data_IF_222959458629
#
_entry.id   IF_222959458629
#
_cell.length_a   1.000
_cell.length_b   1.000
_cell.length_c   1.000
_cell.angle_alpha   90.00
_cell.angle_beta   90.00
_cell.angle_gamma   90.00
#
_symmetry.space_group_name_H-M   'P 1'
#
loop_
_entity.id
_entity.type
_entity.pdbx_description
1 polymer ?
#
# COMPACT_ATOMS: atom_id res chain seq x y z
N UNK A 1 13.39 71.47 30.94
CA UNK A 1 13.30 70.40 31.77
C UNK A 1 11.99 69.32 31.30
N UNK A 2 10.88 70.07 31.32
CA UNK A 2 9.93 69.14 30.47
C UNK A 2 9.72 68.94 29.25
N UNK A 3 10.54 69.80 28.42
CA UNK A 3 10.65 68.94 26.96
C UNK A 3 11.64 67.88 26.76
N UNK A 4 12.31 66.98 27.76
CA UNK A 4 13.16 66.31 27.42
C UNK A 4 13.14 65.15 28.24
N UNK A 5 12.18 65.73 29.19
CA UNK A 5 11.01 64.08 29.85
C UNK A 5 10.36 64.09 29.10
N UNK A 6 9.26 64.99 28.10
CA UNK A 6 8.52 64.17 27.66
C UNK A 6 9.39 63.35 26.14
N UNK A 7 10.08 64.01 25.39
CA UNK A 7 11.04 63.26 24.62
C UNK A 7 11.71 61.96 24.62
N UNK A 8 11.66 62.31 26.53
CA UNK A 8 12.40 60.53 27.00
C UNK A 8 10.85 59.41 27.49
N UNK A 9 10.13 60.13 27.43
CA UNK A 9 8.62 59.50 27.43
C UNK A 9 8.26 59.26 26.33
N UNK A 10 8.60 59.74 25.06
CA UNK A 10 7.70 59.49 23.53
C UNK A 10 9.14 58.14 22.90
N UNK A 11 10.21 58.50 23.44
CA UNK A 11 11.50 57.41 23.29
C UNK A 11 10.67 55.94 23.45
N UNK A 12 10.50 55.75 25.06
CA UNK A 12 10.52 54.55 25.33
C UNK A 12 8.80 54.02 25.23
N UNK A 13 8.01 54.76 25.26
CA UNK A 13 6.62 54.35 24.26
C UNK A 13 6.89 53.62 22.67
N UNK A 14 7.46 54.63 22.08
CA UNK A 14 8.02 54.21 20.35
C UNK A 14 8.71 52.55 20.51
N UNK A 15 10.03 52.41 21.84
CA UNK A 15 10.26 51.43 22.31
C UNK A 15 9.49 49.79 22.45
N UNK A 16 8.54 50.46 23.28
CA UNK A 16 7.49 49.77 23.57
C UNK A 16 6.82 49.25 22.60
N UNK A 17 6.22 49.72 21.84
CA UNK A 17 5.67 49.79 20.51
C UNK A 17 6.35 48.94 19.71
N UNK A 18 7.16 49.18 19.27
CA UNK A 18 8.23 48.51 18.50
C UNK A 18 8.83 46.93 19.10
N UNK A 19 8.87 46.64 20.27
CA UNK A 19 9.06 45.22 21.29
C UNK A 19 7.81 44.43 20.68
N UNK A 20 6.58 45.42 21.37
CA UNK A 20 5.50 44.38 20.81
C UNK A 20 4.56 43.95 19.63
N UNK A 21 5.21 45.05 18.51
CA UNK A 21 4.95 44.53 16.71
C UNK A 21 6.03 43.39 16.70
N UNK A 22 7.42 43.74 17.02
CA UNK A 22 8.55 42.68 16.81
C UNK A 22 8.19 41.05 17.54
N UNK A 23 7.20 41.15 18.88
CA UNK A 23 6.86 40.10 19.55
C UNK A 23 5.61 38.97 18.57
N UNK A 24 4.69 40.25 18.30
CA UNK A 24 3.66 39.67 17.37
C UNK A 24 3.84 38.94 15.79
N UNK A 25 5.02 40.28 14.99
CA UNK A 25 5.09 39.06 14.07
C UNK A 25 6.29 37.81 14.62
N UNK A 26 6.93 37.93 15.15
CA UNK A 26 7.55 36.53 15.97
C UNK A 26 6.52 35.28 15.89
N UNK A 27 5.77 35.45 16.76
CA UNK A 27 4.47 34.89 17.35
C UNK A 27 3.75 34.11 16.17
N UNK A 28 3.28 35.10 14.81
CA UNK A 28 2.84 34.70 13.93
C UNK A 28 4.04 33.68 12.79
N UNK A 29 5.02 34.08 12.89
CA UNK A 29 5.76 33.51 11.91
C UNK A 29 6.09 31.62 12.56
N UNK A 30 6.27 32.04 13.80
CA UNK A 30 6.44 30.46 14.50
C UNK A 30 4.85 29.63 13.93
N UNK A 31 4.09 30.28 14.01
CA UNK A 31 2.35 29.73 13.72
C UNK A 31 2.54 29.30 12.48
N UNK A 32 3.38 30.23 11.46
CA UNK A 32 2.98 29.35 10.23
C UNK A 32 4.66 28.64 9.96
N UNK A 33 5.57 28.70 10.07
CA UNK A 33 6.32 27.42 10.47
C UNK A 33 5.86 26.22 11.16
N UNK A 34 5.31 26.68 11.96
CA UNK A 34 4.46 24.93 13.32
C UNK A 34 3.56 24.41 11.76
N UNK A 35 2.95 25.40 11.35
CA UNK A 35 1.64 24.75 10.30
C UNK A 35 2.71 24.42 9.11
N UNK A 36 3.53 25.01 8.60
CA UNK A 36 4.67 24.09 7.53
C UNK A 36 4.73 22.94 7.93
N UNK A 37 5.15 22.84 8.75
CA UNK A 37 5.99 21.09 9.44
C UNK A 37 4.66 20.50 9.11
N UNK A 38 4.14 20.49 9.88
CA UNK A 38 2.59 19.64 10.12
C UNK A 38 2.03 19.67 8.16
N UNK A 39 2.09 20.51 7.48
CA UNK A 39 1.69 19.52 6.02
C UNK A 39 2.87 18.75 5.28
N UNK A 40 3.69 19.20 5.88
CA UNK A 40 4.80 18.59 5.07
C UNK A 40 5.53 17.13 5.83
N UNK A 41 4.88 16.94 6.89
CA UNK A 41 4.89 15.53 7.89
C UNK A 41 3.91 14.77 7.13
N UNK A 42 2.82 15.48 6.93
CA UNK A 42 1.96 14.81 6.12
C UNK A 42 1.78 14.43 4.64
N UNK A 43 2.71 15.35 3.92
CA UNK A 43 3.18 15.12 2.17
C UNK A 43 3.47 13.82 2.55
N UNK A 44 5.02 13.87 3.46
CA UNK A 44 6.09 12.59 3.67
C UNK A 44 5.14 11.37 3.55
N UNK A 45 4.45 11.16 4.61
CA UNK A 45 3.29 10.18 5.16
C UNK A 45 2.49 9.69 3.65
N UNK A 46 2.04 10.86 3.13
CA UNK A 46 1.23 10.61 1.77
C UNK A 46 2.25 9.57 0.50
N UNK A 47 3.21 10.40 0.54
CA UNK A 47 3.95 9.58 -0.15
C UNK A 47 4.81 8.49 -0.28
N UNK A 48 5.25 8.54 1.12
CA UNK A 48 5.29 7.07 1.68
C UNK A 48 4.03 5.80 1.26
N UNK A 49 2.73 5.91 1.35
CA UNK A 49 1.82 5.09 1.46
C UNK A 49 1.53 4.94 -0.05
N UNK A 50 1.98 6.08 -1.14
CA UNK A 50 1.46 6.23 -2.20
C UNK A 50 2.78 5.44 -2.97
N UNK A 51 4.14 5.24 -2.28
CA UNK A 51 5.08 4.69 -3.12
C UNK A 51 5.20 2.66 -2.48
N UNK A 52 4.14 2.47 -1.72
CA UNK A 52 4.14 0.97 -0.98
C UNK A 52 3.02 0.72 -2.18
N UNK A 53 1.93 1.07 -2.19
CA UNK A 53 0.48 0.99 -2.78
C UNK A 53 1.33 0.60 -4.38
N UNK A 54 1.97 1.83 -4.91
CA UNK A 54 2.50 1.00 -6.42
C UNK A 54 3.61 0.45 -6.16
N UNK A 55 4.38 -0.14 -4.77
CA UNK A 55 5.32 -1.66 -4.82
C UNK A 55 4.28 -2.70 -5.05
N UNK A 56 3.19 -3.00 -4.15
CA UNK A 56 2.34 -3.69 -4.26
C UNK A 56 1.50 -4.49 -5.54
N UNK A 57 1.25 -3.17 -6.26
CA UNK A 57 0.21 -3.36 -7.43
C UNK A 57 1.10 -4.05 -8.69
N UNK A 58 2.83 -3.25 -8.47
CA UNK A 58 3.54 -4.44 -9.44
C UNK A 58 4.03 -5.51 -8.80
N UNK A 59 3.62 -6.12 -7.47
CA UNK A 59 4.16 -7.10 -6.97
C UNK A 59 2.52 -8.47 -7.22
N UNK A 60 1.32 -7.35 -7.81
CA UNK A 60 0.32 -8.11 -8.06
C UNK A 60 0.29 -8.97 -9.38
N UNK A 61 0.55 -7.40 -10.27
CA UNK A 61 0.76 -7.75 -12.11
C UNK A 61 1.90 -8.76 -12.09
N UNK A 62 2.99 -8.98 -11.32
CA UNK A 62 3.94 -9.62 -11.55
C UNK A 62 3.38 -11.38 -11.02
N UNK A 63 2.50 -11.29 -9.97
CA UNK A 63 2.47 -12.49 -9.49
C UNK A 63 0.89 -13.53 -10.46
N UNK A 64 0.37 -12.21 -11.42
CA UNK A 64 -0.86 -12.22 -11.81
C UNK A 64 -0.30 -12.68 -13.27
N UNK A 65 1.21 -12.46 -13.90
CA UNK A 65 2.31 -12.72 -15.01
C UNK A 65 2.20 -13.86 -14.77
N UNK A 66 2.48 -14.70 -13.76
CA UNK A 66 2.94 -15.84 -13.65
C UNK A 66 2.09 -17.19 -14.02
N UNK A 67 2.20 -17.45 -14.94
CA UNK A 67 1.23 -18.53 -15.98
C UNK A 67 2.00 -19.50 -15.98
N UNK A 68 1.88 -20.66 -15.29
CA UNK A 68 2.49 -21.53 -14.83
C UNK A 68 2.50 -22.33 -16.52
N UNK A 69 3.93 -22.88 -17.20
CA UNK A 69 3.61 -23.49 -18.48
C UNK A 69 2.69 -25.01 -18.40
N UNK A 70 2.23 -25.62 -17.53
CA UNK A 70 1.48 -26.32 -17.73
C UNK A 70 -0.26 -26.23 -17.71
N UNK A 71 -0.38 -24.81 -17.78
CA UNK A 71 -1.99 -24.00 -17.84
C UNK A 71 -2.52 -25.11 -19.01
N UNK A 72 -1.94 -24.71 -20.24
CA UNK A 72 -2.26 -25.63 -21.26
C UNK A 72 -2.12 -26.67 -21.86
N UNK A 73 -1.60 -27.57 -21.09
CA UNK A 73 -1.80 -29.06 -21.06
C UNK A 73 -3.12 -29.50 -21.30
N UNK A 74 -3.23 -30.25 -22.68
CA UNK A 74 -4.70 -30.62 -22.76
C UNK A 74 -4.36 -32.35 -22.20
N UNK A 75 -5.68 -32.22 -20.77
CA UNK A 75 -6.05 -33.28 -19.89
C UNK A 75 -7.24 -34.54 -20.56
N UNK A 76 -7.09 -35.53 -20.31
CA UNK A 76 -8.04 -36.26 -20.66
C UNK A 76 -9.76 -35.94 -20.36
N UNK A 77 -10.78 -35.83 -20.94
CA UNK A 77 -11.80 -35.71 -20.39
C UNK A 77 -12.47 -35.91 -19.21
N UNK A 78 -13.43 -35.47 -18.33
CA UNK A 78 -13.46 -35.39 -17.50
C UNK A 78 -14.36 -36.97 -17.00
N UNK A 79 -14.97 -37.23 -18.18
CA UNK A 79 -16.61 -38.42 -18.52
C UNK A 79 -14.90 -39.34 -18.28
N UNK A 80 -14.20 -39.61 -19.08
CA UNK A 80 -13.04 -40.45 -18.98
C UNK A 80 -12.73 -40.11 -18.40
N UNK A 81 -11.82 -39.36 -17.17
CA UNK A 81 -11.14 -39.76 -16.20
C UNK A 81 -12.45 -40.19 -14.83
N UNK A 82 -13.30 -40.08 -14.69
CA UNK A 82 -14.18 -40.34 -13.80
C UNK A 82 -15.11 -42.14 -14.33
N UNK A 83 -14.99 -42.38 -15.74
CA UNK A 83 -14.99 -44.00 -15.80
C UNK A 83 -13.92 -44.73 -15.80
N UNK A 84 -12.92 -44.37 -15.44
CA UNK A 84 -11.63 -45.27 -16.02
C UNK A 84 -10.74 -44.92 -15.03
N UNK A 85 -10.61 -44.00 -14.17
CA UNK A 85 -9.47 -43.79 -12.99
C UNK A 85 -10.18 -44.36 -12.20
N UNK A 86 -9.05 -45.03 -11.18
CA UNK A 86 -9.50 -45.92 -10.12
C UNK A 86 -10.21 -44.90 -9.12
N UNK A 87 -11.03 -45.48 -7.87
CA UNK A 87 -11.87 -44.22 -6.88
C UNK A 87 -10.79 -43.58 -5.69
N UNK A 88 -9.29 -43.93 -5.63
CA UNK A 88 -8.37 -43.97 -5.08
C UNK A 88 -7.75 -42.56 -5.35
N UNK A 89 -7.92 -42.29 -6.76
CA UNK A 89 -7.62 -41.41 -7.14
C UNK A 89 -8.45 -39.89 -7.61
N UNK A 90 -9.65 -40.88 -8.24
CA UNK A 90 -10.37 -39.94 -8.43
C UNK A 90 -11.05 -39.35 -7.52
N UNK A 91 -11.43 -39.89 -6.67
CA UNK A 91 -11.81 -39.19 -5.27
C UNK A 91 -13.34 -38.06 -5.36
N UNK A 92 -14.70 -38.84 -6.18
CA UNK A 92 -15.60 -38.02 -6.53
C UNK A 92 -15.99 -37.05 -5.78
N UNK A 93 -16.14 -37.61 -4.45
CA UNK A 93 -16.83 -36.44 -3.32
C UNK A 93 -15.52 -35.45 -2.97
N UNK A 94 -14.53 -34.89 -3.61
CA UNK A 94 -13.41 -33.93 -3.02
C UNK A 94 -13.90 -33.32 -4.64
N UNK A 95 -13.08 -33.99 -5.48
CA UNK A 95 -12.98 -33.37 -6.99
C UNK A 95 -13.82 -32.88 -7.58
N UNK A 96 -15.19 -33.01 -7.42
CA UNK A 96 -16.56 -32.34 -8.09
C UNK A 96 -16.51 -31.26 -7.42
N UNK A 97 -16.52 -31.04 -6.05
CA UNK A 97 -16.62 -29.46 -5.56
C UNK A 97 -15.34 -28.64 -5.17
N UNK A 98 -14.12 -29.14 -6.26
CA UNK A 98 -13.22 -28.38 -6.21
C UNK A 98 -12.45 -28.91 -7.12
N UNK A 99 -12.16 -27.61 -8.48
CA UNK A 99 -11.82 -27.76 -9.38
C UNK A 99 -9.92 -27.53 -9.24
N UNK A 100 -9.68 -27.09 -8.53
CA UNK A 100 -8.28 -27.48 -8.59
C UNK A 100 -7.75 -29.24 -7.72
N UNK A 101 -8.25 -29.78 -7.20
CA UNK A 101 -8.42 -30.81 -6.67
C UNK A 101 -8.53 -31.79 -7.68
N UNK A 102 -9.29 -31.48 -8.68
CA UNK A 102 -9.93 -32.05 -9.96
C UNK A 102 -8.94 -31.86 -10.94
N UNK A 103 -7.98 -31.10 -10.91
CA UNK A 103 -7.07 -30.90 -11.96
C UNK A 103 -5.79 -31.67 -11.14
N UNK A 104 -5.53 -31.48 -10.01
CA UNK A 104 -4.34 -32.76 -9.58
C UNK A 104 -4.64 -34.20 -9.53
N UNK A 105 -5.76 -34.41 -9.35
CA UNK A 105 -6.15 -35.71 -9.58
C UNK A 105 -6.43 -36.27 -10.98
N UNK A 106 -6.34 -35.64 -12.25
CA UNK A 106 -6.30 -35.87 -13.27
C UNK A 106 -4.94 -36.15 -13.71
N UNK A 107 -4.30 -34.93 -13.49
CA UNK A 107 -2.62 -34.76 -13.45
C UNK A 107 -2.09 -36.32 -12.90
N UNK A 108 -2.42 -36.70 -11.81
CA UNK A 108 -1.77 -37.93 -10.99
C UNK A 108 -1.66 -38.56 -11.65
N UNK A 109 -3.04 -39.19 -12.34
CA UNK A 109 -3.93 -40.73 -12.69
C UNK A 109 -2.67 -40.27 -14.45
N UNK A 110 -2.98 -39.38 -15.43
CA UNK A 110 -2.16 -39.59 -16.28
C UNK A 110 -0.85 -39.63 -15.85
N UNK A 111 -0.13 -39.18 -14.88
CA UNK A 111 1.97 -39.65 -15.08
C UNK A 111 1.39 -41.14 -14.36
N UNK A 112 0.61 -41.73 -14.10
CA UNK A 112 0.50 -42.72 -13.05
C UNK A 112 0.61 -44.21 -14.57
N UNK A 113 -0.29 -43.30 -15.36
CA UNK A 113 -0.58 -44.45 -16.70
C UNK A 113 0.70 -43.95 -17.57
N UNK A 114 1.32 -43.13 -18.02
CA UNK A 114 2.60 -42.98 -18.58
C UNK A 114 3.80 -43.74 -17.75
N UNK A 115 3.87 -43.80 -16.73
CA UNK A 115 4.65 -44.58 -15.54
C UNK A 115 4.90 -46.19 -15.70
N UNK A 116 3.25 -46.60 -15.89
CA UNK A 116 3.12 -48.26 -15.94
C UNK A 116 3.94 -48.54 -17.03
#
# INVERSE_FOLDING_TARGET
>A
MEDEIARSTTHADLEKSFLRESSALRAVLQKLIDGSKQVEAKYLHLQNSSSEIQHLQKEISRCLQFSAGDEDIDLIPLDEFYACAPENVSRPEVTKNNKHEQRLARLTWEIAQRKA
#
